data_IF_958070580579
#
_entry.id   IF_958070580579
#
_cell.length_a   1.000
_cell.length_b   1.000
_cell.length_c   1.000
_cell.angle_alpha   90.00
_cell.angle_beta   90.00
_cell.angle_gamma   90.00
#
_symmetry.space_group_name_H-M   'P 1'
#
loop_
_entity.id
_entity.type
_entity.pdbx_description
1 polymer ?
#
# COMPACT_ATOMS: atom_id res chain seq x y z
N UNK A 1 -4.26 -6.99 -6.14
CA UNK A 1 -3.20 -7.92 -6.41
C UNK A 1 -3.23 -9.50 -5.72
N UNK A 2 -3.22 -10.24 -5.86
CA UNK A 2 -3.59 -11.69 -5.37
C UNK A 2 -2.01 -11.38 -3.47
N UNK A 3 -0.95 -11.43 -4.35
CA UNK A 3 -0.37 -11.32 -3.51
C UNK A 3 0.08 -10.55 -2.20
N UNK A 4 -0.59 -8.61 -2.85
CA UNK A 4 -0.50 -7.89 -1.80
C UNK A 4 -1.62 -8.47 -0.39
N UNK A 5 -2.66 -9.26 -1.29
CA UNK A 5 -3.99 -9.63 -0.27
C UNK A 5 -3.20 -10.51 0.71
N UNK A 6 -2.58 -11.59 -0.07
CA UNK A 6 -2.51 -12.73 1.02
C UNK A 6 -1.01 -11.94 1.83
N UNK A 7 -0.09 -11.30 1.50
CA UNK A 7 0.50 -10.59 2.81
C UNK A 7 0.14 -10.16 3.72
N UNK A 8 -0.97 -9.36 3.10
CA UNK A 8 -1.88 -8.51 4.30
C UNK A 8 -2.60 -9.48 5.14
N UNK A 9 -3.01 -10.78 4.84
CA UNK A 9 -4.07 -11.11 5.30
C UNK A 9 -3.53 -12.08 6.69
N UNK A 10 -2.04 -12.50 6.28
CA UNK A 10 -1.39 -13.03 6.97
C UNK A 10 -0.28 -12.33 8.10
N UNK A 11 -0.27 -10.79 7.68
CA UNK A 11 0.34 -10.26 8.84
C UNK A 11 -0.95 -10.08 9.55
N UNK A 12 -2.09 -9.47 9.81
CA UNK A 12 -3.36 -9.72 10.39
C UNK A 12 -3.02 -10.84 11.50
N UNK A 13 -3.28 -12.11 10.29
CA UNK A 13 -3.31 -13.71 11.27
C UNK A 13 -2.11 -13.64 12.87
N UNK A 14 -0.94 -13.48 12.12
CA UNK A 14 0.13 -13.71 12.84
C UNK A 14 0.64 -12.63 13.95
N UNK A 15 -0.33 -11.69 14.03
CA UNK A 15 0.39 -10.13 14.55
C UNK A 15 0.75 -10.44 16.37
N UNK A 16 -0.54 -11.48 16.70
CA UNK A 16 -0.04 -11.82 18.16
C UNK A 16 0.74 -13.11 18.48
N UNK A 17 0.80 -13.41 17.16
CA UNK A 17 1.82 -14.91 17.45
C UNK A 17 3.79 -14.59 17.34
N UNK A 18 3.63 -13.64 16.51
CA UNK A 18 4.68 -13.02 15.75
C UNK A 18 4.78 -12.07 15.70
N UNK A 19 4.75 -10.55 16.39
CA UNK A 19 5.05 -9.17 15.74
C UNK A 19 5.84 -9.11 14.91
N UNK A 20 7.01 -9.77 15.12
CA UNK A 20 8.28 -9.75 13.96
C UNK A 20 7.76 -10.06 12.38
N UNK A 21 7.09 -11.33 12.64
CA UNK A 21 6.65 -11.92 11.27
C UNK A 21 5.85 -11.15 10.36
N UNK A 22 4.67 -10.44 11.88
CA UNK A 22 3.76 -9.35 10.79
C UNK A 22 4.40 -7.97 10.07
N UNK A 23 5.05 -7.79 11.06
CA UNK A 23 6.18 -6.58 10.33
C UNK A 23 6.74 -6.79 9.36
N UNK A 24 7.10 -8.10 9.55
CA UNK A 24 7.89 -7.99 7.77
C UNK A 24 6.82 -8.50 6.96
N UNK A 25 5.85 -9.54 6.86
CA UNK A 25 4.78 -8.96 6.18
C UNK A 25 4.31 -8.30 5.37
N UNK A 26 4.12 -6.94 6.41
CA UNK A 26 3.81 -5.56 6.70
C UNK A 26 4.70 -4.88 5.43
N UNK A 27 5.73 -5.17 5.75
CA UNK A 27 6.72 -4.36 4.92
C UNK A 27 6.75 -5.06 3.24
N UNK A 28 6.60 -6.36 3.83
CA UNK A 28 6.66 -6.99 1.92
C UNK A 28 5.44 -6.62 1.33
N UNK A 29 4.06 -6.23 2.24
CA UNK A 29 3.21 -6.49 1.12
C UNK A 29 2.86 -4.57 0.50
N UNK A 30 3.42 -3.35 1.56
CA UNK A 30 3.97 -2.04 1.49
C UNK A 30 5.03 -2.10 -0.12
N UNK A 31 6.01 -2.95 0.04
CA UNK A 31 6.52 -3.27 -1.31
C UNK A 31 5.46 -3.79 -2.73
N UNK A 32 5.20 -4.34 -2.55
CA UNK A 32 4.00 -5.13 -3.66
C UNK A 32 3.21 -4.03 -3.81
N UNK A 33 2.71 -2.96 -2.89
CA UNK A 33 1.80 -1.66 -3.24
C UNK A 33 2.29 -1.44 -3.96
N UNK A 34 3.60 -0.80 -3.55
CA UNK A 34 4.76 0.49 -4.17
C UNK A 34 4.44 -0.11 -5.64
N UNK A 35 4.81 -1.34 -5.66
CA UNK A 35 5.35 -1.96 -7.22
C UNK A 35 4.25 -1.87 -7.78
N UNK A 36 3.13 -2.51 -7.76
CA UNK A 36 1.39 -2.09 -8.10
C UNK A 36 1.21 -1.46 -8.84
N UNK A 37 1.13 -0.12 -7.50
CA UNK A 37 0.15 1.11 -7.68
C UNK A 37 1.30 1.98 -8.57
N UNK A 38 2.01 2.35 -7.84
CA UNK A 38 3.27 3.50 -8.71
C UNK A 38 3.94 3.13 -9.67
N UNK A 39 4.06 1.56 -9.73
CA UNK A 39 5.00 1.10 -11.22
C UNK A 39 6.34 1.56 -10.91
N UNK A 40 6.84 1.23 -9.54
CA UNK A 40 8.34 1.99 -8.77
C UNK A 40 8.73 0.15 -8.59
N UNK A 41 9.69 0.29 -9.38
CA UNK A 41 10.68 -1.21 -8.91
C UNK A 41 12.10 -1.54 -9.05
N UNK A 42 12.67 -1.53 -7.65
CA UNK A 42 14.00 -1.49 -7.30
C UNK A 42 14.95 -2.72 -6.90
N UNK A 43 15.67 -3.23 -6.90
CA UNK A 43 16.26 -4.15 -6.14
C UNK A 43 15.75 -3.79 -4.52
N UNK A 44 16.02 -3.29 -3.82
CA UNK A 44 16.06 -3.02 -2.19
C UNK A 44 14.97 -1.97 -2.11
N UNK A 45 14.04 -2.01 -0.78
CA UNK A 45 12.58 -1.18 -0.55
C UNK A 45 12.95 0.23 -0.46
N UNK A 46 14.45 0.11 -0.25
CA UNK A 46 14.82 1.49 0.45
C UNK A 46 14.54 2.48 -1.02
N UNK A 47 15.37 2.05 -2.47
CA UNK A 47 15.45 2.60 -3.32
C UNK A 47 13.99 2.84 -3.61
N UNK A 48 12.86 1.75 -3.81
CA UNK A 48 11.77 2.72 -4.38
C UNK A 48 10.82 3.23 -3.18
N UNK A 49 10.94 3.68 -1.76
CA UNK A 49 10.51 4.22 -0.79
C UNK A 49 10.97 5.81 -1.34
N UNK A 50 12.72 5.84 -1.93
CA UNK A 50 12.88 6.96 -2.58
C UNK A 50 12.56 7.57 -3.60
N UNK A 51 12.17 6.71 -4.09
CA UNK A 51 11.52 7.09 -5.80
C UNK A 51 9.74 8.04 -5.49
N UNK A 52 9.25 7.40 -4.56
CA UNK A 52 7.99 7.56 -3.95
C UNK A 52 8.07 9.27 -3.30
N UNK A 53 9.48 9.72 -3.32
CA UNK A 53 9.76 11.37 -2.85
C UNK A 53 9.01 12.00 -3.62
N UNK A 54 7.83 13.09 -3.39
CA UNK A 54 7.72 14.33 -4.34
C UNK A 54 6.77 13.65 -5.06
N UNK A 55 6.08 11.99 -5.16
CA UNK A 55 4.73 12.44 -5.96
C UNK A 55 3.86 11.68 -5.00
N UNK A 56 3.83 11.51 -3.43
CA UNK A 56 2.94 11.90 -2.38
C UNK A 56 3.12 12.56 -1.89
N UNK A 57 2.39 12.99 -0.95
CA UNK A 57 2.18 14.35 0.18
C UNK A 57 3.25 13.88 1.17
N UNK A 58 4.12 14.61 2.19
CA UNK A 58 5.26 14.84 2.91
C UNK A 58 5.32 13.75 4.34
N UNK A 59 3.80 13.91 4.59
CA UNK A 59 3.30 13.18 6.07
C UNK A 59 3.11 11.68 5.08
N UNK A 60 2.54 11.25 4.30
CA UNK A 60 2.47 9.96 4.12
C UNK A 60 3.93 9.37 3.56
N UNK A 61 4.74 9.85 2.86
CA UNK A 61 6.22 9.68 2.73
C UNK A 61 6.89 9.40 3.82
N UNK A 62 6.83 9.99 4.88
CA UNK A 62 7.55 10.14 5.98
C UNK A 62 7.05 8.65 7.07
N UNK A 63 5.84 8.83 6.86
CA UNK A 63 5.44 7.34 7.43
C UNK A 63 5.59 5.97 6.83
N UNK A 64 5.82 6.30 5.65
CA UNK A 64 6.35 4.64 4.44
C UNK A 64 7.59 4.64 4.94
N UNK A 65 8.43 5.87 4.76
CA UNK A 65 10.07 5.61 5.15
C UNK A 65 10.49 5.30 6.94
N UNK A 66 9.58 5.57 7.62
CA UNK A 66 9.84 4.90 8.83
C UNK A 66 9.26 3.69 9.02
N UNK A 67 9.07 2.93 8.32
CA UNK A 67 8.54 1.44 8.00
C UNK A 67 9.47 0.88 8.14
N UNK A 68 10.52 1.38 7.13
CA UNK A 68 11.75 0.82 7.11
C UNK A 68 12.95 0.45 8.44
N UNK A 69 12.75 1.64 9.29
CA UNK A 69 12.95 1.41 10.84
C UNK A 69 12.86 -0.04 11.41
N UNK A 70 11.57 0.04 11.71
CA UNK A 70 10.87 -0.77 12.41
C UNK A 70 10.66 -2.26 11.41
N UNK A 71 10.61 -2.70 10.81
CA UNK A 71 10.67 -3.78 9.84
C UNK A 71 12.08 -4.34 9.75
N UNK A 72 12.78 -3.55 9.34
CA UNK A 72 14.28 -3.48 9.02
C UNK A 72 14.99 -4.46 9.76
N UNK A 73 14.75 -3.89 11.32
CA UNK A 73 16.03 -4.46 12.28
C UNK A 73 15.56 -6.33 12.57
N UNK A 74 14.42 -6.39 11.72
CA UNK A 74 13.84 -7.97 12.27
C UNK A 74 14.61 -8.91 10.76
N UNK A 75 14.44 -8.25 9.78
CA UNK A 75 15.38 -8.45 8.38
C UNK A 75 16.58 -8.80 8.05
N UNK A 76 17.72 -8.03 9.55
CA UNK A 76 19.12 -8.78 9.04
C UNK A 76 19.47 -8.48 10.30
N UNK A 77 19.22 -10.26 10.49
CA UNK A 77 19.83 -10.74 11.91
C UNK A 77 21.22 -11.16 11.67
N UNK A 78 21.61 -10.75 10.21
CA UNK A 78 23.51 -11.47 9.89
C UNK A 78 24.26 -10.26 10.67
N UNK A 79 24.08 -8.86 11.45
CA UNK A 79 25.10 -8.13 11.37
C UNK A 79 25.24 -8.38 13.14
N UNK A 80 24.37 -8.26 13.77
CA UNK A 80 24.81 -8.51 15.33
C UNK A 80 23.46 -9.60 15.65
N UNK A 81 23.30 -10.23 15.99
CA UNK A 81 22.45 -11.56 16.66
C UNK A 81 22.53 -11.07 18.48
N UNK A 82 23.10 -10.31 18.78
CA UNK A 82 22.79 -9.44 20.09
C UNK A 82 22.00 -8.23 19.89
N UNK A 83 21.77 -7.44 19.03
CA UNK A 83 21.19 -6.18 18.95
C UNK A 83 19.82 -6.19 17.88
N UNK A 84 19.14 -7.74 18.16
CA UNK A 84 17.60 -8.05 17.86
C UNK A 84 16.25 -6.62 18.57
N UNK A 85 16.23 -6.30 18.09
CA UNK A 85 15.32 -5.22 18.80
C UNK A 85 14.07 -6.10 18.08
N UNK A 86 13.35 -6.25 19.25
CA UNK A 86 12.11 -7.07 18.78
C UNK A 86 10.87 -5.60 18.08
N UNK A 87 10.25 -6.06 17.59
CA UNK A 87 8.85 -6.00 17.42
C UNK A 87 7.91 -5.75 18.59
N UNK A 88 6.87 -4.84 18.76
CA UNK A 88 5.96 -5.10 19.44
C UNK A 88 4.92 -5.19 19.07
N UNK A 89 3.91 -5.65 19.64
CA UNK A 89 2.39 -5.69 18.98
C UNK A 89 1.89 -4.69 18.37
N UNK A 90 1.85 -3.26 19.51
CA UNK A 90 1.52 -2.20 18.64
C UNK A 90 2.37 -1.57 17.65
N UNK A 91 3.21 -2.27 17.75
CA UNK A 91 4.17 -1.44 16.18
C UNK A 91 3.88 -2.59 15.40
N UNK A 92 3.60 -3.72 15.21
CA UNK A 92 3.13 -4.54 14.36
C UNK A 92 1.54 -4.09 13.63
N UNK A 93 0.57 -3.64 14.62
CA UNK A 93 -0.76 -2.76 14.31
C UNK A 93 -0.06 -1.70 14.01
N UNK A 94 0.07 -0.78 14.49
CA UNK A 94 0.87 0.79 13.28
C UNK A 94 1.02 0.53 11.92
N UNK A 95 1.98 -0.98 11.69
CA UNK A 95 2.12 -1.01 10.37
C UNK A 95 1.18 -1.56 9.40
N UNK A 96 0.05 -2.55 10.22
CA UNK A 96 -1.07 -3.12 9.15
C UNK A 96 -2.02 -1.88 9.16
N UNK A 97 -2.20 -0.91 10.23
CA UNK A 97 -3.16 0.22 9.93
C UNK A 97 -2.18 0.96 8.39
N UNK A 98 -1.23 1.13 8.73
CA UNK A 98 -0.61 1.86 7.46
C UNK A 98 -0.72 1.43 6.39
N UNK A 99 -0.87 -0.01 6.09
CA UNK A 99 -1.85 -0.97 4.72
C UNK A 99 -2.75 -0.33 4.38
N UNK A 100 -3.98 -0.49 5.64
CA UNK A 100 -5.13 -0.20 5.18
C UNK A 100 -5.01 1.34 4.78
N UNK A 101 -4.82 2.14 4.90
CA UNK A 101 -4.95 3.56 4.88
C UNK A 101 -4.29 3.59 3.52
N UNK A 102 -3.55 2.67 3.09
CA UNK A 102 -2.56 2.98 1.78
C UNK A 102 -3.67 2.83 0.54
N UNK A 103 -4.43 1.22 1.31
CA UNK A 103 -5.18 0.25 0.48
C UNK A 103 -6.79 1.55 0.27
N UNK A 104 -6.65 1.78 1.14
CA UNK A 104 -8.19 2.94 1.14
C UNK A 104 -7.46 3.96 0.02
N UNK A 105 -7.08 4.82 0.45
CA UNK A 105 -6.47 6.44 -0.39
C UNK A 105 -6.15 5.70 -1.73
N UNK A 106 -5.13 4.69 -2.18
CA UNK A 106 -4.67 4.65 -3.61
C UNK A 106 -5.69 3.65 -4.35
N UNK A 107 -5.84 2.40 -4.02
CA UNK A 107 -6.93 1.74 -4.36
C UNK A 107 -8.11 2.00 -4.64
N UNK A 108 -9.08 2.09 -3.32
CA UNK A 108 -9.93 2.36 -3.17
C UNK A 108 -11.14 3.33 -4.06
N UNK A 109 -9.90 4.39 -3.63
CA UNK A 109 -10.07 5.66 -4.16
C UNK A 109 -10.42 6.01 -5.68
N UNK A 110 -8.83 5.55 -5.99
CA UNK A 110 -8.81 5.20 -6.92
C UNK A 110 -10.21 4.92 -7.89
N UNK A 111 -10.52 3.32 -7.57
CA UNK A 111 -11.77 2.90 -8.35
C UNK A 111 -13.15 3.39 -8.04
N UNK A 112 -12.88 4.56 -7.05
CA UNK A 112 -14.79 5.26 -6.78
C UNK A 112 -14.54 6.63 -7.86
N UNK A 113 -13.31 7.01 -7.67
CA UNK A 113 -13.02 7.91 -8.89
C UNK A 113 -13.26 7.50 -9.83
N UNK A 114 -12.58 6.65 -10.63
CA UNK A 114 -12.50 6.32 -11.84
C UNK A 114 -14.25 5.90 -12.10
N UNK A 115 -15.03 4.66 -11.39
CA UNK A 115 -16.45 4.73 -11.36
C UNK A 115 -17.34 5.75 -11.43
N UNK A 116 -17.00 7.09 -10.73
CA UNK A 116 -17.85 8.06 -10.92
C UNK A 116 -17.46 8.87 -12.15
N UNK A 117 -16.40 8.81 -12.93
CA UNK A 117 -16.45 9.97 -13.83
C UNK A 117 -16.69 8.59 -15.00
N UNK A 118 -16.55 7.00 -15.46
CA UNK A 118 -17.34 7.15 -16.00
C UNK A 118 -18.70 7.13 -16.26
N UNK A 119 -19.57 7.03 -15.18
CA UNK A 119 -20.89 7.60 -15.13
C UNK A 119 -21.40 9.02 -15.27
N UNK A 120 -20.57 9.79 -14.96
CA UNK A 120 -20.40 11.37 -16.04
C UNK A 120 -20.14 10.93 -17.90
N UNK A 121 -19.33 9.95 -18.23
CA UNK A 121 -19.16 10.19 -19.46
C UNK A 121 -20.40 9.28 -20.00
N UNK A 122 -20.89 8.59 -19.66
CA UNK A 122 -22.51 7.28 -19.87
C UNK A 122 -23.16 8.56 -19.97
N UNK A 123 -23.34 9.72 -18.78
CA UNK A 123 -24.73 10.28 -18.94
C UNK A 123 -24.90 10.64 -19.97
N UNK A 124 -22.84 11.67 -20.00
CA UNK A 124 -23.34 13.07 -21.28
C UNK A 124 -23.25 12.31 -22.95
N UNK A 125 -23.05 10.83 -23.04
CA UNK A 125 -23.12 9.88 -23.99
C UNK A 125 -24.72 9.80 -24.17
N UNK A 126 -25.17 9.48 -23.22
CA UNK A 126 -27.01 8.86 -23.29
C UNK A 126 -27.58 10.49 -23.90
N UNK A 127 -26.87 11.16 -23.33
CA UNK A 127 -27.89 12.55 -24.15
C UNK A 127 -27.48 12.75 -25.21
N UNK A 128 -26.02 12.51 -25.72
CA UNK A 128 -26.24 12.99 -27.50
C UNK A 128 -26.11 11.97 -28.42
N UNK A 129 -26.90 10.65 -27.43
CA UNK A 129 -27.94 9.78 -28.50
C UNK A 129 -29.32 10.15 -28.41
N UNK A 130 -29.64 10.48 -27.46
CA UNK A 130 -31.13 11.16 -26.95
C UNK A 130 -31.27 12.33 -28.37
N UNK A 131 -29.94 13.35 -28.20
CA UNK A 131 -30.12 14.33 -29.19
C UNK A 131 -29.80 14.31 -30.49
N UNK A 132 -29.60 13.14 -30.80
CA UNK A 132 -29.14 12.31 -32.25
C UNK A 132 -30.17 11.17 -33.11
N UNK A 133 -30.77 10.57 -31.62
CA UNK A 133 -31.94 10.04 -32.22
C UNK A 133 -33.21 10.14 -32.16
N UNK A 134 -33.24 11.41 -31.28
CA UNK A 134 -34.91 11.96 -31.41
C UNK A 134 -35.13 12.90 -32.27
N UNK A 135 -34.34 13.04 -33.62
CA UNK A 135 -34.57 13.40 -34.70
C UNK A 135 -35.06 12.86 -35.52
N UNK A 136 -36.06 12.55 -35.86
CA UNK A 136 -36.52 10.99 -37.24
C UNK A 136 -36.26 11.78 -38.37
#
# INVERSE_FOLDING_TARGET
PAPIRQDYEEACLIRSLSPKASATLSRRCLQGIIRDFWNITRPRIVDEISELQGKIDSTTWKAIDAVRSIGNIGAHMEKDINLIVDVDPEEADLLIHLIEVLLAEWYIRRYERDEHMQKVISAAQAKVAVKNGANP
#
